data_IF_691743134699
#
_entry.id   IF_691743134699
#
_cell.length_a   1.000
_cell.length_b   1.000
_cell.length_c   1.000
_cell.angle_alpha   90.00
_cell.angle_beta   90.00
_cell.angle_gamma   90.00
#
_symmetry.space_group_name_H-M   'P 1'
#
loop_
_entity.id
_entity.type
_entity.pdbx_description
1 polymer ?
#
# COMPACT_ATOMS: atom_id res chain seq x y z
N UNK A 1 3.19 60.37 -21.31
CA UNK A 1 2.75 60.24 -20.23
C UNK A 1 2.89 59.53 -19.29
N UNK A 2 3.95 58.54 -19.86
CA UNK A 2 4.29 56.97 -19.13
C UNK A 2 5.85 57.47 -18.34
N UNK A 3 6.60 58.12 -18.48
CA UNK A 3 7.73 58.58 -18.54
C UNK A 3 7.88 57.91 -16.77
N UNK A 4 9.18 57.14 -16.38
CA UNK A 4 9.48 57.07 -15.55
C UNK A 4 10.25 58.18 -14.37
N UNK A 5 9.84 57.93 -13.38
CA UNK A 5 10.53 59.26 -12.66
C UNK A 5 11.73 58.71 -12.07
N UNK A 6 12.59 59.40 -11.29
CA UNK A 6 13.59 58.67 -10.99
C UNK A 6 14.41 57.72 -10.19
N UNK A 7 13.08 56.68 -9.87
CA UNK A 7 12.76 56.05 -8.64
C UNK A 7 12.52 54.42 -9.91
N UNK A 8 11.80 54.70 -11.23
CA UNK A 8 11.75 53.77 -12.22
C UNK A 8 10.31 53.75 -12.25
N UNK A 9 9.39 54.70 -11.36
CA UNK A 9 7.77 54.36 -11.00
C UNK A 9 7.20 55.53 -12.15
N UNK A 10 6.32 55.22 -12.75
CA UNK A 10 5.30 56.01 -13.45
C UNK A 10 4.45 56.85 -13.08
N UNK A 11 3.99 57.86 -13.69
CA UNK A 11 3.22 58.90 -13.17
C UNK A 11 1.42 57.86 -12.39
N UNK A 12 0.89 57.14 -13.29
CA UNK A 12 0.50 56.20 -12.83
C UNK A 12 0.03 55.73 -11.48
N UNK A 13 1.42 55.21 -11.78
CA UNK A 13 1.97 54.01 -10.30
C UNK A 13 2.17 54.94 -8.81
N UNK A 14 2.55 56.69 -8.86
CA UNK A 14 2.77 57.45 -8.03
C UNK A 14 1.14 57.91 -7.46
N UNK A 15 0.30 57.66 -8.61
CA UNK A 15 -0.97 58.25 -8.23
C UNK A 15 -2.01 57.13 -7.68
N UNK A 16 -1.55 55.80 -7.81
CA UNK A 16 -2.13 54.44 -7.58
C UNK A 16 -1.33 54.27 -5.97
N UNK A 17 -0.21 54.40 -5.60
CA UNK A 17 0.48 54.21 -4.11
C UNK A 17 -0.11 55.61 -3.59
N UNK A 18 -0.54 56.86 -4.07
CA UNK A 18 -0.64 57.97 -2.88
C UNK A 18 -2.58 57.86 -2.66
N UNK A 19 -2.75 56.50 -3.44
CA UNK A 19 -4.34 56.67 -3.03
C UNK A 19 -5.28 57.43 -4.22
N UNK A 20 -4.71 58.25 -4.56
CA UNK A 20 -5.38 59.36 -5.77
C UNK A 20 -6.22 58.54 -6.62
N UNK A 21 -7.37 57.86 -6.33
CA UNK A 21 -8.35 57.09 -7.77
C UNK A 21 -8.22 57.95 -8.93
N UNK A 22 -9.12 59.07 -8.37
CA UNK A 22 -9.49 60.23 -8.85
C UNK A 22 -8.53 60.04 -10.53
N UNK A 23 -7.52 60.65 -9.66
CA UNK A 23 -6.14 61.43 -10.82
C UNK A 23 -6.26 60.04 -11.64
N UNK A 24 -5.93 58.99 -11.58
CA UNK A 24 -5.36 57.34 -11.99
C UNK A 24 -6.91 57.26 -12.62
N UNK A 25 -7.79 57.06 -12.77
CA UNK A 25 -8.84 57.55 -13.35
C UNK A 25 -8.97 58.18 -15.04
N UNK A 26 -8.49 59.08 -14.32
CA UNK A 26 -8.06 60.60 -15.49
C UNK A 26 -6.97 60.00 -16.11
N UNK A 27 -5.66 59.35 -16.10
CA UNK A 27 -4.85 58.99 -16.34
C UNK A 27 -5.17 57.98 -17.52
N UNK A 28 -5.43 57.12 -16.74
CA UNK A 28 -6.50 56.01 -17.95
C UNK A 28 -7.06 56.57 -18.98
N UNK A 29 -7.95 56.75 -18.44
CA UNK A 29 -8.93 57.74 -20.01
C UNK A 29 -8.35 58.88 -20.52
N UNK A 30 -7.04 59.13 -20.23
CA UNK A 30 -6.14 59.87 -21.37
C UNK A 30 -5.24 59.08 -22.06
N UNK A 31 -5.64 57.63 -22.00
CA UNK A 31 -4.76 56.45 -22.49
C UNK A 31 -3.08 56.23 -21.68
N UNK A 32 -3.34 56.28 -20.83
CA UNK A 32 -2.12 55.76 -20.01
C UNK A 32 -1.72 54.70 -20.12
N UNK A 33 -0.69 53.88 -20.39
CA UNK A 33 -0.65 52.55 -20.22
C UNK A 33 -0.35 51.56 -19.28
N UNK A 34 -1.42 50.82 -19.06
CA UNK A 34 -1.25 50.00 -17.96
C UNK A 34 -0.79 48.82 -17.95
N UNK A 35 0.19 48.34 -18.75
CA UNK A 35 1.05 47.15 -19.04
C UNK A 35 2.27 47.73 -18.93
N UNK A 36 2.13 48.63 -18.52
CA UNK A 36 4.05 49.03 -18.26
C UNK A 36 5.30 48.00 -17.26
N UNK A 37 6.53 47.74 -17.93
CA UNK A 37 7.32 47.32 -17.10
C UNK A 37 8.52 47.31 -17.02
N UNK A 38 8.43 47.29 -15.25
CA UNK A 38 9.08 48.27 -14.15
C UNK A 38 10.45 47.18 -13.94
N UNK A 39 11.38 47.57 -13.39
CA UNK A 39 12.34 46.44 -12.70
C UNK A 39 11.18 46.03 -11.67
N UNK A 40 11.67 44.75 -11.22
CA UNK A 40 10.49 43.89 -10.04
C UNK A 40 11.83 42.98 -9.53
N UNK A 41 10.99 42.28 -8.44
CA UNK A 41 12.58 41.51 -7.45
C UNK A 41 13.32 40.59 -8.57
N UNK A 42 14.10 40.45 -8.01
CA UNK A 42 15.54 39.85 -8.50
C UNK A 42 16.07 40.49 -9.95
N UNK A 43 15.75 41.40 -10.11
CA UNK A 43 16.07 42.10 -11.31
C UNK A 43 14.97 42.00 -12.65
N UNK A 44 14.15 40.84 -12.27
CA UNK A 44 12.74 40.78 -13.53
C UNK A 44 12.31 41.85 -14.02
N UNK A 45 11.75 41.90 -15.28
CA UNK A 45 10.57 42.81 -15.68
C UNK A 45 9.11 41.90 -15.06
N UNK A 46 8.54 43.23 -14.76
CA UNK A 46 7.02 42.94 -14.13
C UNK A 46 6.35 44.05 -14.54
N UNK A 47 5.20 43.48 -14.69
CA UNK A 47 3.69 44.60 -15.31
C UNK A 47 3.32 45.17 -13.47
N UNK A 48 3.04 46.81 -13.59
CA UNK A 48 2.42 47.73 -12.72
C UNK A 48 0.72 46.30 -11.91
N UNK A 49 0.37 45.55 -12.35
CA UNK A 49 -0.66 44.63 -11.66
C UNK A 49 0.46 43.27 -10.79
N UNK A 50 1.87 42.91 -11.23
CA UNK A 50 2.63 41.87 -10.69
C UNK A 50 3.16 42.74 -9.36
N UNK A 51 3.72 44.33 -9.76
CA UNK A 51 3.56 45.12 -8.09
C UNK A 51 2.89 45.30 -7.58
N UNK A 52 1.62 45.53 -8.06
CA UNK A 52 0.66 45.61 -7.30
C UNK A 52 0.02 44.35 -6.20
N UNK A 53 0.62 43.23 -6.58
CA UNK A 53 0.44 42.08 -6.00
C UNK A 53 1.02 41.78 -5.07
N UNK A 54 2.63 42.07 -5.52
CA UNK A 54 4.02 41.72 -4.58
C UNK A 54 3.80 42.71 -3.80
N UNK A 55 3.28 43.70 -3.76
CA UNK A 55 3.14 44.80 -2.47
C UNK A 55 1.64 44.35 -1.91
N UNK A 56 1.13 43.54 -2.50
CA UNK A 56 -0.32 43.07 -1.58
C UNK A 56 -1.59 43.99 -1.34
N UNK A 57 -1.00 44.73 -2.51
CA UNK A 57 -1.85 46.23 -2.55
C UNK A 57 -3.33 45.73 -3.64
N UNK A 58 -4.42 45.10 -2.64
CA UNK A 58 -5.79 44.42 -3.02
C UNK A 58 -6.01 45.78 -4.23
N UNK A 59 -6.46 46.93 -3.30
CA UNK A 59 -7.05 47.92 -4.13
C UNK A 59 -6.93 48.80 -5.09
N UNK A 60 -5.51 48.84 -5.24
CA UNK A 60 -5.17 48.98 -6.99
C UNK A 60 -4.76 47.95 -7.74
N UNK A 61 -4.31 46.97 -7.59
CA UNK A 61 -4.63 45.27 -8.31
C UNK A 61 -5.92 45.58 -8.76
N UNK A 62 -7.14 46.02 -8.13
CA UNK A 62 -8.59 45.79 -8.46
C UNK A 62 -9.00 46.91 -9.46
N UNK A 63 -8.11 48.12 -9.19
CA UNK A 63 -8.40 49.46 -10.38
C UNK A 63 -7.68 49.04 -11.39
N UNK A 64 -6.44 48.44 -11.16
CA UNK A 64 -5.55 47.72 -13.00
C UNK A 64 -6.85 46.77 -13.41
N UNK A 65 -7.07 46.02 -12.72
CA UNK A 65 -8.34 45.00 -13.37
C UNK A 65 -9.46 45.21 -14.58
N UNK A 66 -9.63 46.48 -13.20
CA UNK A 66 -11.11 46.91 -13.53
C UNK A 66 -10.83 47.61 -15.07
N UNK A 67 -9.51 48.61 -15.31
CA UNK A 67 -9.61 49.24 -16.39
C UNK A 67 -9.25 48.75 -17.20
N UNK A 68 -8.76 47.17 -17.19
CA UNK A 68 -8.55 46.52 -18.51
C UNK A 68 -6.96 46.19 -18.62
N UNK A 69 -6.29 46.03 -18.08
CA UNK A 69 -4.42 45.67 -18.04
C UNK A 69 -4.60 44.15 -18.35
N UNK A 70 -3.55 43.95 -18.89
CA UNK A 70 -3.23 42.80 -19.35
C UNK A 70 -2.94 41.52 -17.87
N UNK A 71 -3.90 40.86 -18.05
CA UNK A 71 -4.27 39.52 -16.86
C UNK A 71 -3.08 38.39 -16.83
N UNK A 72 -2.93 38.22 -17.79
CA UNK A 72 -2.26 37.39 -18.35
C UNK A 72 -0.99 36.73 -18.57
N UNK A 73 -0.25 37.90 -19.07
CA UNK A 73 1.38 38.15 -19.10
C UNK A 73 2.26 37.63 -17.84
N UNK A 74 3.40 36.39 -18.41
CA UNK A 74 3.86 36.37 -16.97
C UNK A 74 4.95 37.74 -17.23
N UNK A 75 6.35 37.38 -15.80
CA UNK A 75 7.26 38.11 -15.53
C UNK A 75 7.89 37.70 -16.70
N UNK A 76 8.97 38.34 -17.16
CA UNK A 76 10.42 38.76 -18.31
C UNK A 76 11.45 38.89 -17.23
N UNK A 77 12.75 38.19 -17.88
CA UNK A 77 14.10 37.93 -17.65
C UNK A 77 14.26 39.45 -17.95
N UNK A 78 15.21 40.18 -17.04
CA UNK A 78 15.87 41.52 -17.32
C UNK A 78 16.72 41.36 -18.66
N UNK A 79 17.09 42.69 -18.92
CA UNK A 79 17.72 43.10 -20.12
C UNK A 79 19.13 42.56 -20.19
N UNK A 80 19.36 41.86 -19.21
CA UNK A 80 20.86 41.69 -18.88
C UNK A 80 20.88 40.13 -18.35
N UNK A 81 19.56 39.81 -18.24
CA UNK A 81 19.74 38.30 -17.88
C UNK A 81 19.38 37.67 -16.22
N UNK A 82 19.03 38.97 -15.38
CA UNK A 82 18.65 39.09 -14.39
C UNK A 82 17.47 38.68 -13.99
N UNK A 83 17.13 38.14 -12.64
CA UNK A 83 15.64 37.53 -12.26
C UNK A 83 15.16 37.04 -13.31
N UNK A 84 16.53 35.58 -13.24
CA UNK A 84 16.10 34.36 -14.45
C UNK A 84 15.00 34.13 -13.37
N UNK A 85 15.22 33.75 -12.63
CA UNK A 85 14.30 32.25 -11.15
C UNK A 85 13.08 32.84 -11.35
N UNK A 86 12.28 34.45 -11.36
CA UNK A 86 11.18 34.40 -10.86
C UNK A 86 10.48 34.53 -12.50
N UNK A 87 11.68 34.85 -13.44
CA UNK A 87 11.46 34.75 -14.50
C UNK A 87 11.03 33.71 -15.59
N UNK A 88 11.80 32.75 -15.08
CA UNK A 88 11.36 30.95 -14.88
C UNK A 88 9.99 30.69 -14.99
N UNK A 89 9.34 30.72 -13.79
CA UNK A 89 8.49 30.35 -13.39
C UNK A 89 7.26 30.64 -14.26
N UNK A 90 7.39 31.36 -14.89
CA UNK A 90 5.99 32.02 -16.31
C UNK A 90 4.35 32.03 -15.63
N UNK A 91 4.54 32.54 -13.89
CA UNK A 91 3.80 32.60 -13.31
C UNK A 91 3.04 33.80 -13.64
N UNK A 92 1.62 33.70 -14.13
CA UNK A 92 0.97 34.29 -14.45
C UNK A 92 -0.19 35.80 -13.04
N UNK A 93 -0.48 36.88 -13.09
CA UNK A 93 -0.72 37.50 -12.36
C UNK A 93 -2.10 36.84 -11.43
N UNK A 94 -2.60 35.46 -11.99
CA UNK A 94 -3.66 34.98 -11.04
C UNK A 94 -2.81 33.73 -10.53
N UNK A 95 -1.27 33.24 -11.03
CA UNK A 95 -0.80 31.98 -9.54
C UNK A 95 -0.45 32.41 -8.78
N UNK A 96 0.06 34.10 -9.31
CA UNK A 96 0.77 34.94 -7.82
C UNK A 96 -0.67 35.15 -6.83
N UNK A 97 -1.66 35.55 -7.43
CA UNK A 97 -2.45 36.20 -6.16
C UNK A 97 -3.08 34.49 -5.59
N UNK A 98 -3.14 33.63 -6.05
CA UNK A 98 -3.50 32.32 -5.77
C UNK A 98 -2.52 31.77 -4.69
N UNK A 99 -1.39 32.11 -5.46
CA UNK A 99 0.14 31.85 -4.32
C UNK A 99 -0.33 32.81 -2.89
N UNK A 100 -0.06 33.97 -3.09
CA UNK A 100 -0.45 34.70 -1.79
C UNK A 100 -1.36 35.04 -0.85
N UNK A 101 -2.55 34.38 -1.74
CA UNK A 101 -3.69 34.14 -0.65
C UNK A 101 -4.51 35.37 -0.94
N UNK A 102 -4.47 35.86 -2.28
CA UNK A 102 -5.51 37.33 -2.04
C UNK A 102 -6.61 37.48 -2.86
N UNK A 103 -7.60 36.80 -2.44
CA UNK A 103 -8.78 36.53 -2.26
C UNK A 103 -9.45 37.60 -2.71
N UNK A 104 -9.91 39.03 -2.83
CA UNK A 104 -10.29 39.93 -3.55
C UNK A 104 -9.70 40.08 -4.80
N UNK A 105 -8.71 39.52 -5.05
CA UNK A 105 -7.55 40.40 -6.15
C UNK A 105 -7.85 38.67 -7.01
N UNK A 106 -8.33 38.02 -6.52
CA UNK A 106 -9.00 36.50 -7.27
C UNK A 106 -10.09 36.56 -7.83
N UNK A 107 -10.88 37.07 -7.09
CA UNK A 107 -12.48 37.39 -7.30
C UNK A 107 -12.25 38.17 -8.61
N UNK A 108 -11.80 39.37 -8.40
CA UNK A 108 -11.72 40.72 -9.38
C UNK A 108 -11.27 39.56 -10.71
N UNK A 109 -10.29 39.14 -10.58
CA UNK A 109 -9.66 38.86 -12.32
C UNK A 109 -10.04 37.78 -12.64
N UNK A 110 -10.72 36.90 -12.16
CA UNK A 110 -12.21 36.22 -12.33
C UNK A 110 -13.43 36.88 -13.16
N UNK A 111 -13.50 37.49 -12.26
CA UNK A 111 -15.01 38.36 -12.63
C UNK A 111 -14.89 39.25 -14.13
N UNK A 112 -13.46 40.00 -14.83
CA UNK A 112 -13.21 40.52 -15.26
C UNK A 112 -12.49 39.51 -16.54
N UNK A 113 -12.52 37.81 -16.94
CA UNK A 113 -12.30 37.44 -17.67
C UNK A 113 -10.54 37.06 -17.86
N UNK A 114 -10.20 36.85 -16.60
CA UNK A 114 -8.70 36.27 -16.34
C UNK A 114 -8.59 35.09 -17.09
N UNK A 115 -7.99 34.61 -17.75
CA UNK A 115 -7.07 32.88 -18.37
C UNK A 115 -6.51 32.09 -16.91
N UNK A 116 -8.21 30.97 -16.67
CA UNK A 116 -8.10 30.51 -15.29
C UNK A 116 -7.32 29.14 -15.57
N UNK A 117 -7.15 28.99 -16.45
CA UNK A 117 -6.22 27.48 -17.00
C UNK A 117 -4.64 27.95 -17.88
N UNK A 118 -4.52 29.16 -17.45
CA UNK A 118 -2.81 29.24 -17.85
C UNK A 118 -1.62 28.34 -17.19
N UNK A 119 -0.50 27.84 -18.04
CA UNK A 119 0.42 27.26 -17.48
C UNK A 119 1.22 27.78 -16.78
N UNK A 120 1.88 27.08 -15.54
CA UNK A 120 3.37 28.06 -15.37
C UNK A 120 4.38 27.42 -15.51
N UNK A 121 5.63 27.22 -15.51
CA UNK A 121 7.04 26.62 -15.98
C UNK A 121 6.65 24.88 -15.60
N UNK A 122 6.51 25.10 -14.68
CA UNK A 122 5.90 23.44 -13.73
C UNK A 122 4.54 22.79 -14.44
N UNK A 123 4.15 23.37 -15.76
CA UNK A 123 2.55 23.25 -16.14
C UNK A 123 1.41 23.18 -15.03
N UNK A 124 1.61 23.51 -13.99
CA UNK A 124 0.76 23.63 -12.59
C UNK A 124 -0.36 24.53 -13.63
N UNK A 125 -1.65 24.70 -13.03
CA UNK A 125 -2.59 25.74 -12.99
C UNK A 125 -2.49 26.80 -11.86
N UNK A 126 -3.48 27.73 -11.75
CA UNK A 126 -3.63 28.40 -10.73
C UNK A 126 -4.32 27.53 -9.59
N UNK A 127 -5.37 26.73 -9.99
CA UNK A 127 -6.25 25.70 -9.04
C UNK A 127 -4.72 24.86 -8.14
N UNK A 128 -4.39 24.43 -8.84
CA UNK A 128 -2.96 23.36 -8.07
C UNK A 128 -2.02 24.39 -7.17
N UNK A 129 -1.75 25.94 -7.59
CA UNK A 129 -0.85 26.32 -6.78
C UNK A 129 -2.07 26.62 -5.40
N UNK A 130 -3.20 26.92 -5.72
CA UNK A 130 -4.14 27.42 -4.32
C UNK A 130 -4.07 26.15 -3.55
N UNK A 131 -4.73 25.32 -4.37
CA UNK A 131 -4.63 23.50 -3.89
C UNK A 131 -3.30 23.55 -2.86
N UNK A 132 -2.21 23.76 -3.14
CA UNK A 132 -0.85 23.50 -2.60
C UNK A 132 -0.29 24.95 -1.57
N UNK A 133 -0.94 25.41 -1.65
CA UNK A 133 -1.09 26.78 -0.30
C UNK A 133 -2.45 26.48 0.58
N UNK A 134 -3.38 25.47 0.49
CA UNK A 134 -4.32 25.29 1.39
C UNK A 134 -5.23 26.77 1.28
N UNK A 135 -5.40 27.33 0.55
CA UNK A 135 -6.27 28.67 0.05
C UNK A 135 -7.79 28.10 -0.23
N UNK A 136 -8.87 27.51 0.67
CA UNK A 136 -9.86 27.21 0.73
C UNK A 136 -10.74 27.86 -0.29
N UNK A 137 -11.33 29.67 0.32
CA UNK A 137 -11.63 30.55 -0.37
C UNK A 137 -11.43 30.35 -1.53
N UNK A 138 -10.48 31.10 -2.24
CA UNK A 138 -9.73 30.98 -3.81
C UNK A 138 -9.94 29.64 -4.31
N UNK A 139 -9.80 28.26 -4.10
CA UNK A 139 -9.99 26.88 -4.08
C UNK A 139 -11.84 27.21 -4.60
N UNK A 140 -12.25 27.62 -3.71
CA UNK A 140 -13.67 27.72 -4.18
C UNK A 140 -14.26 28.45 -5.41
N UNK A 141 -13.93 29.65 -4.90
CA UNK A 141 -13.90 30.69 -6.19
C UNK A 141 -13.23 30.24 -7.94
N UNK A 142 -12.10 28.93 -7.81
CA UNK A 142 -11.93 29.03 -8.90
C UNK A 142 -12.67 27.73 -9.49
N UNK A 143 -13.22 26.78 -8.55
CA UNK A 143 -13.92 25.72 -9.06
C UNK A 143 -15.04 26.02 -9.22
N UNK A 144 -15.86 27.54 -8.83
CA UNK A 144 -17.37 27.90 -9.14
C UNK A 144 -17.05 28.24 -10.83
N UNK A 145 -15.56 28.66 -11.39
CA UNK A 145 -15.57 29.06 -12.81
C UNK A 145 -15.80 27.62 -14.15
N UNK A 146 -16.76 28.26 -14.66
CA UNK A 146 -17.26 27.05 -16.09
C UNK A 146 -16.19 26.28 -16.85
N UNK A 147 -15.18 27.10 -17.05
CA UNK A 147 -14.08 26.82 -17.88
C UNK A 147 -13.39 26.14 -17.33
N UNK A 148 -13.06 26.00 -16.06
CA UNK A 148 -12.14 25.63 -15.48
C UNK A 148 -11.48 23.97 -15.54
N UNK A 149 -11.14 23.49 -16.12
CA UNK A 149 -10.13 22.08 -16.57
C UNK A 149 -9.44 21.74 -15.21
N UNK A 150 -9.90 19.94 -15.14
CA UNK A 150 -9.69 19.83 -13.48
C UNK A 150 -8.43 18.07 -14.06
N UNK A 151 -8.82 18.45 -15.37
CA UNK A 151 -8.31 16.89 -15.90
C UNK A 151 -6.97 16.66 -16.34
N UNK A 152 -6.50 17.83 -16.64
CA UNK A 152 -5.16 18.22 -16.98
C UNK A 152 -4.42 18.15 -15.38
N UNK A 153 -2.68 17.46 -16.40
CA UNK A 153 -1.48 17.12 -15.32
C UNK A 153 -0.32 18.24 -15.34
N UNK A 154 0.24 18.65 -13.82
CA UNK A 154 1.13 19.52 -13.99
C UNK A 154 2.46 18.53 -14.43
N UNK A 155 3.51 19.09 -14.52
CA UNK A 155 4.93 18.15 -14.57
C UNK A 155 5.05 17.38 -13.93
N UNK A 156 4.92 17.15 -12.80
CA UNK A 156 5.06 15.74 -12.06
C UNK A 156 3.97 14.68 -12.57
N UNK A 157 2.83 14.67 -13.15
CA UNK A 157 1.95 14.06 -13.14
C UNK A 157 0.60 14.43 -12.87
N UNK A 158 0.54 15.20 -11.57
CA UNK A 158 -0.48 15.69 -10.87
C UNK A 158 -1.98 16.22 -11.48
N UNK A 159 -2.82 15.48 -11.18
CA UNK A 159 -4.07 16.34 -11.46
C UNK A 159 -4.40 17.32 -10.16
N UNK A 160 -5.58 18.09 -10.66
CA UNK A 160 -5.97 18.89 -8.96
C UNK A 160 -6.45 18.61 -7.95
N UNK A 161 -6.96 17.14 -8.22
CA UNK A 161 -7.14 16.31 -6.84
C UNK A 161 -6.11 15.54 -6.25
N UNK A 162 -4.96 14.94 -7.48
CA UNK A 162 -3.98 14.48 -6.88
C UNK A 162 -3.13 15.75 -5.89
N UNK A 163 -2.95 16.58 -6.31
CA UNK A 163 -2.52 17.85 -5.59
C UNK A 163 -3.00 17.91 -4.31
N UNK A 164 -4.37 17.83 -4.06
CA UNK A 164 -5.44 17.44 -3.02
C UNK A 164 -4.96 16.90 -2.00
N UNK A 165 -4.85 15.43 -2.78
CA UNK A 165 -4.63 14.29 -2.04
C UNK A 165 -2.97 14.15 -1.43
N UNK A 166 -2.14 14.89 -2.33
CA UNK A 166 -0.48 14.58 -1.82
C UNK A 166 -0.50 15.95 -0.61
N UNK A 167 -1.32 17.04 -0.73
CA UNK A 167 -1.53 18.05 0.12
C UNK A 167 -2.14 17.90 1.28
N UNK A 168 -3.00 16.49 1.48
CA UNK A 168 -3.50 15.96 2.29
C UNK A 168 -4.65 17.17 2.81
N UNK A 169 -5.05 17.84 1.87
CA UNK A 169 -6.58 19.18 1.61
C UNK A 169 -7.80 18.21 1.32
N UNK A 170 -8.44 17.96 1.94
CA UNK A 170 -9.77 17.10 2.03
C UNK A 170 -10.73 18.17 1.85
N UNK A 171 -10.54 19.32 2.40
CA UNK A 171 -11.88 19.99 2.13
C UNK A 171 -11.81 20.31 0.47
N UNK A 172 -10.72 20.89 -0.24
CA UNK A 172 -10.45 20.72 -1.56
C UNK A 172 -10.64 19.65 -2.24
N UNK A 173 -10.46 18.21 -1.84
CA UNK A 173 -10.09 17.41 -2.60
C UNK A 173 -12.44 17.11 -2.80
N UNK A 174 -12.66 17.10 -1.48
CA UNK A 174 -14.45 17.38 -1.66
C UNK A 174 -14.74 17.84 -2.36
N UNK A 175 -14.38 19.17 -2.51
CA UNK A 175 -14.75 20.47 -3.60
C UNK A 175 -14.44 19.74 -4.91
N UNK A 176 -13.61 19.37 -5.69
CA UNK A 176 -13.46 18.49 -6.53
C UNK A 176 -14.29 17.44 -7.16
N UNK A 177 -14.78 16.79 -6.39
CA UNK A 177 -15.00 15.14 -6.25
C UNK A 177 -16.76 16.05 -6.28
N UNK A 178 -17.08 16.82 -6.09
CA UNK A 178 -18.39 17.19 -6.62
C UNK A 178 -18.71 18.20 -7.33
N UNK A 179 -17.78 18.21 -8.19
CA UNK A 179 -17.92 19.10 -9.42
C UNK A 179 -17.31 17.60 -10.32
N UNK A 180 -16.38 17.07 -10.40
CA UNK A 180 -15.95 16.00 -10.83
C UNK A 180 -15.76 14.83 -10.41
N UNK A 181 -16.68 13.86 -9.71
CA UNK A 181 -17.35 12.60 -9.35
C UNK A 181 -15.90 11.37 -9.46
N UNK A 182 -15.33 11.49 -10.76
CA UNK A 182 -14.70 10.70 -11.55
C UNK A 182 -13.30 10.89 -11.60
N UNK A 183 -12.92 12.28 -11.09
CA UNK A 183 -11.30 12.67 -10.35
C UNK A 183 -10.82 11.40 -9.12
N UNK A 184 -11.58 10.48 -8.71
CA UNK A 184 -11.00 9.78 -7.53
C UNK A 184 -10.34 8.41 -8.24
N UNK A 185 -10.61 8.27 -9.12
CA UNK A 185 -10.61 7.05 -10.30
C UNK A 185 -9.39 6.82 -11.29
N UNK A 186 -8.71 8.36 -11.06
CA UNK A 186 -7.48 8.08 -12.24
C UNK A 186 -6.60 7.41 -11.56
N UNK A 187 -5.94 6.53 -12.49
CA UNK A 187 -4.67 6.09 -12.11
C UNK A 187 -3.35 6.62 -12.51
N UNK A 188 -2.41 6.02 -12.41
CA UNK A 188 -1.08 6.20 -12.83
C UNK A 188 -0.22 5.69 -13.44
N UNK A 189 0.63 5.74 -14.10
CA UNK A 189 0.83 4.68 -15.16
C UNK A 189 1.39 3.91 -15.29
N UNK A 190 0.88 3.19 -13.53
CA UNK A 190 1.60 1.69 -13.15
C UNK A 190 -0.07 1.37 -12.90
N UNK A 191 -1.05 1.79 -13.28
CA UNK A 191 -2.41 1.43 -13.62
C UNK A 191 -3.05 1.22 -11.52
N UNK A 192 -2.35 1.96 -10.29
CA UNK A 192 -2.67 2.45 -9.10
C UNK A 192 -3.57 3.57 -9.40
N UNK A 193 -4.64 3.13 -8.13
CA UNK A 193 -5.75 4.43 -7.93
C UNK A 193 -5.03 4.97 -6.99
N UNK A 194 -6.02 6.23 -6.04
CA UNK A 194 -5.82 6.80 -5.27
C UNK A 194 -5.30 6.21 -4.09
N UNK A 195 -6.28 4.76 -3.54
CA UNK A 195 -6.63 4.07 -3.14
C UNK A 195 -5.12 3.52 -2.41
N UNK A 196 -4.86 2.64 -3.72
CA UNK A 196 -3.51 1.74 -3.43
C UNK A 196 -2.08 2.72 -3.03
N UNK A 197 -1.80 3.68 -3.40
CA UNK A 197 -1.28 4.80 -3.31
C UNK A 197 -1.28 4.98 -1.41
N UNK A 198 -2.40 5.38 -1.32
CA UNK A 198 -2.74 5.52 0.44
C UNK A 198 -2.51 4.30 0.94
N UNK A 199 -2.86 3.09 0.64
CA UNK A 199 -1.99 1.93 1.89
C UNK A 199 -1.12 1.95 1.26
N UNK A 200 0.02 1.85 0.33
CA UNK A 200 1.58 1.79 0.13
C UNK A 200 1.95 2.95 0.87
N UNK A 201 1.60 3.76 1.57
CA UNK A 201 2.20 4.88 1.78
C UNK A 201 1.74 4.81 3.38
N UNK A 202 1.12 4.09 3.90
CA UNK A 202 0.66 3.60 5.15
C UNK A 202 -0.31 4.77 5.77
N UNK A 203 -0.63 5.52 5.13
CA UNK A 203 -1.54 6.81 4.81
C UNK A 203 -3.19 6.74 5.67
N UNK A 204 -3.49 6.42 6.49
CA UNK A 204 -4.36 5.46 7.21
C UNK A 204 -5.89 6.65 6.71
N UNK A 205 -5.37 8.31 6.93
CA UNK A 205 -6.51 9.33 6.89
C UNK A 205 -6.92 9.17 5.37
N UNK A 206 -5.62 9.23 4.45
CA UNK A 206 -5.80 9.59 3.01
C UNK A 206 -6.88 8.42 2.68
N UNK A 207 -6.91 6.96 3.37
CA UNK A 207 -7.66 5.93 2.92
C UNK A 207 -8.86 6.06 3.58
N UNK A 208 -9.28 6.69 5.23
CA UNK A 208 -10.61 7.35 5.52
C UNK A 208 -11.17 7.48 4.59
N UNK A 209 -10.95 9.11 4.47
CA UNK A 209 -11.16 9.92 3.34
C UNK A 209 -11.51 9.39 2.03
N UNK A 210 -10.99 8.65 1.20
CA UNK A 210 -11.52 8.01 0.27
C UNK A 210 -12.33 6.77 0.12
N UNK A 211 -12.62 6.03 1.55
CA UNK A 211 -13.40 5.42 1.37
C UNK A 211 -14.71 6.57 2.16
N UNK A 212 -14.63 7.29 2.34
CA UNK A 212 -16.18 8.59 2.43
C UNK A 212 -16.38 8.69 1.76
N UNK A 213 -15.78 9.05 0.44
CA UNK A 213 -16.24 9.44 -0.61
C UNK A 213 -16.59 8.19 -1.66
N UNK A 214 -16.89 7.17 -0.70
CA UNK A 214 -17.71 5.69 -1.87
C UNK A 214 -16.65 5.51 -2.91
N UNK A 215 -15.18 5.91 -3.25
CA UNK A 215 -14.30 5.34 -3.89
C UNK A 215 -14.47 3.84 -3.93
N UNK A 216 -14.65 3.54 -5.14
CA UNK A 216 -14.49 1.61 -5.18
C UNK A 216 -13.43 1.14 -4.75
N UNK A 217 -13.76 0.35 -3.46
CA UNK A 217 -12.56 -0.51 -3.16
C UNK A 217 -12.16 -1.79 -3.72
N UNK A 218 -13.09 -2.21 -5.23
CA UNK A 218 -12.73 -3.22 -5.68
C UNK A 218 -12.64 -3.10 -7.26
N UNK A 219 -11.82 -1.57 -7.00
CA UNK A 219 -11.15 -1.55 -8.32
C UNK A 219 -9.95 -2.17 -8.83
N UNK A 220 -9.55 -2.95 -9.82
CA UNK A 220 -8.45 -3.94 -10.52
C UNK A 220 -7.11 -2.11 -10.54
N UNK A 221 -5.73 -2.83 -10.32
CA UNK A 221 -5.14 -2.39 -10.92
C UNK A 221 -4.66 -2.69 -12.41
N UNK A 222 -5.22 -1.71 -12.99
CA UNK A 222 -4.65 -1.97 -14.36
C UNK A 222 -3.12 -2.28 -14.52
N UNK A 223 -2.19 -2.75 -14.61
CA UNK A 223 -0.96 -3.22 -15.02
C UNK A 223 -0.76 -2.93 -16.45
N UNK A 224 -0.44 -1.74 -16.79
CA UNK A 224 -0.55 -1.73 -18.60
C UNK A 224 0.69 -2.31 -18.98
N UNK A 225 1.83 -2.86 -17.64
CA UNK A 225 2.68 -3.76 -18.06
C UNK A 225 2.24 -5.18 -18.51
N UNK A 226 1.41 -5.42 -19.48
CA UNK A 226 1.62 -7.00 -19.83
C UNK A 226 1.55 -7.06 -21.50
N UNK A 227 2.12 -7.24 -22.53
CA UNK A 227 1.99 -7.82 -23.60
C UNK A 227 0.82 -8.44 -23.81
N UNK A 228 0.18 -7.72 -25.17
CA UNK A 228 -0.44 -8.82 -26.27
C UNK A 228 -0.32 -10.19 -25.76
N UNK A 229 -1.34 -11.22 -25.12
CA UNK A 229 -1.15 -12.54 -24.80
C UNK A 229 -2.62 -12.78 -24.30
N UNK A 230 -3.88 -13.20 -25.06
CA UNK A 230 -4.85 -13.93 -23.97
C UNK A 230 -3.93 -14.68 -22.13
N UNK A 231 -5.07 -14.04 -21.54
CA UNK A 231 -5.12 -14.33 -20.32
C UNK A 231 -6.24 -13.92 -19.78
N UNK A 232 -7.20 -14.70 -19.13
CA UNK A 232 -8.66 -14.49 -18.83
C UNK A 232 -8.71 -13.35 -17.88
N UNK A 233 -9.74 -12.54 -18.19
CA UNK A 233 -10.05 -11.29 -17.54
C UNK A 233 -10.83 -11.58 -16.19
N UNK A 234 -9.32 -12.02 -15.17
CA UNK A 234 -9.33 -11.87 -13.51
C UNK A 234 -8.90 -10.75 -13.51
N UNK A 235 -10.30 -9.84 -12.84
CA UNK A 235 -9.96 -8.32 -12.41
C UNK A 235 -9.06 -8.80 -10.97
N UNK A 236 -7.94 -8.31 -10.97
CA UNK A 236 -7.04 -8.88 -9.30
C UNK A 236 -6.97 -7.70 -8.56
N UNK A 237 -7.46 -7.93 -7.67
CA UNK A 237 -7.91 -6.33 -6.49
C UNK A 237 -6.50 -6.77 -5.25
N UNK A 238 -5.84 -6.02 -5.32
CA UNK A 238 -4.56 -6.42 -4.68
C UNK A 238 -4.40 -5.24 -3.60
N UNK A 239 -5.74 -4.46 -2.79
CA UNK A 239 -5.28 -3.59 -1.83
C UNK A 239 -5.43 -4.16 -0.37
N UNK A 240 -6.19 -5.43 -0.43
CA UNK A 240 -6.46 -6.28 0.80
C UNK A 240 -5.11 -6.94 0.45
N UNK A 241 -4.40 -7.63 -0.31
CA UNK A 241 -3.18 -7.88 -0.28
C UNK A 241 -2.03 -6.91 0.19
N UNK A 242 -1.78 -5.71 -0.22
CA UNK A 242 -0.66 -4.54 0.15
C UNK A 242 -1.28 -4.58 1.54
N UNK A 243 -2.55 -4.15 2.02
CA UNK A 243 -2.67 -3.80 3.57
C UNK A 243 -2.26 -5.05 4.63
N UNK A 244 -1.97 -6.38 4.20
CA UNK A 244 -2.07 -7.29 4.96
C UNK A 244 -0.38 -8.03 4.51
N UNK A 245 0.74 -7.43 3.54
CA UNK A 245 1.66 -7.28 3.30
C UNK A 245 2.67 -6.28 4.37
N UNK A 246 1.70 -4.79 4.89
CA UNK A 246 2.27 -4.32 5.56
C UNK A 246 2.11 -4.28 7.02
N UNK A 247 1.21 -5.55 7.19
CA UNK A 247 0.60 -5.59 8.87
C UNK A 247 0.30 -4.25 8.95
N UNK A 248 -1.47 -3.77 7.99
CA UNK A 248 -2.23 -2.95 8.29
C UNK A 248 -3.39 -3.33 9.12
N UNK A 249 -3.63 -3.80 9.81
CA UNK A 249 -4.66 -4.31 10.78
C UNK A 249 -5.72 -3.48 10.83
N UNK A 250 -5.50 -2.40 10.71
CA UNK A 250 -6.86 -1.54 11.04
C UNK A 250 -7.23 -1.14 9.57
N UNK A 251 -6.27 -0.36 8.59
CA UNK A 251 -6.72 -1.00 7.14
C UNK A 251 -7.58 -2.08 6.54
N UNK A 252 -6.97 -3.28 7.31
CA UNK A 252 -7.74 -4.46 6.51
C UNK A 252 -9.09 -4.55 7.25
N UNK A 253 -9.30 -3.96 8.39
CA UNK A 253 -10.79 -3.77 8.82
C UNK A 253 -11.53 -3.18 8.38
N UNK A 254 -11.09 -1.86 7.91
CA UNK A 254 -11.97 -0.62 7.23
C UNK A 254 -12.08 -1.45 5.54
N UNK A 255 -11.37 -1.93 5.09
CA UNK A 255 -11.50 -2.60 3.83
C UNK A 255 -12.60 -3.68 3.54
N UNK A 256 -12.53 -4.57 4.93
CA UNK A 256 -13.30 -5.56 5.04
C UNK A 256 -14.97 -5.10 5.22
N UNK A 257 -14.97 -3.99 6.09
CA UNK A 257 -16.16 -2.84 6.84
C UNK A 257 -16.48 -2.88 5.01
N UNK A 258 -16.34 -2.12 4.29
CA UNK A 258 -16.29 -1.73 2.95
C UNK A 258 -16.60 -3.12 1.81
N UNK A 259 -16.85 -3.98 2.18
CA UNK A 259 -17.57 -4.87 1.00
C UNK A 259 -16.06 -4.94 0.18
N UNK A 260 -14.80 -5.01 0.54
CA UNK A 260 -14.10 -5.68 -0.38
C UNK A 260 -14.09 -6.81 -0.95
N UNK A 261 -13.52 -7.57 -1.97
CA UNK A 261 -13.52 -9.14 -2.15
C UNK A 261 -12.08 -9.32 -1.54
N UNK A 262 -12.58 -9.78 -0.47
CA UNK A 262 -11.51 -10.32 0.63
C UNK A 262 -10.75 -12.34 -0.36
N UNK A 263 -11.73 -12.13 -1.34
CA UNK A 263 -11.19 -13.93 -1.97
C UNK A 263 -10.20 -13.73 -3.03
N UNK A 264 -9.97 -12.23 -2.73
CA UNK A 264 -9.20 -12.31 -4.49
C UNK A 264 -8.16 -12.71 -4.26
N UNK A 265 -7.39 -13.20 -5.70
CA UNK A 265 -6.03 -13.25 -5.53
C UNK A 265 -5.36 -12.91 -6.29
N UNK A 266 -3.77 -12.66 -6.29
CA UNK A 266 -2.64 -12.02 -6.69
C UNK A 266 -2.34 -13.04 -7.69
N UNK A 267 -0.93 -12.97 -8.37
CA UNK A 267 -0.60 -13.32 -9.84
C UNK A 267 0.21 -14.78 -9.25
N UNK A 268 0.31 -14.95 -8.22
CA UNK A 268 0.88 -16.48 -7.42
C UNK A 268 -0.67 -17.52 -7.15
N UNK A 269 -1.60 -17.07 -7.52
CA UNK A 269 -3.36 -17.62 -6.56
C UNK A 269 -3.07 -17.20 -5.36
N UNK A 270 -1.70 -16.46 -4.72
CA UNK A 270 -2.38 -16.09 -3.31
C UNK A 270 -3.47 -15.44 -2.78
N UNK A 271 -4.22 -15.64 -1.54
CA UNK A 271 -5.08 -14.47 -1.19
C UNK A 271 -4.21 -13.81 -0.19
N UNK A 272 -5.04 -13.19 0.33
CA UNK A 272 -4.52 -12.21 1.48
C UNK A 272 -4.14 -12.27 2.55
N UNK A 273 -4.29 -13.88 3.54
CA UNK A 273 -3.85 -14.53 4.46
C UNK A 273 -2.91 -14.94 3.71
N UNK A 274 -2.25 -15.89 2.34
CA UNK A 274 -1.18 -16.22 2.35
C UNK A 274 0.14 -15.09 2.34
N UNK A 275 -0.76 -13.84 2.27
CA UNK A 275 0.71 -13.08 2.15
C UNK A 275 0.89 -12.13 3.77
N UNK A 276 -0.21 -12.05 4.73
CA UNK A 276 -0.30 -12.00 6.08
C UNK A 276 1.19 -12.94 6.81
N UNK A 277 0.53 -13.93 6.52
CA UNK A 277 1.33 -15.44 7.43
C UNK A 277 2.85 -15.50 6.40
N UNK A 278 3.08 -14.93 5.19
CA UNK A 278 4.34 -15.05 4.43
C UNK A 278 5.48 -14.41 5.60
N UNK A 279 4.67 -12.98 5.46
CA UNK A 279 5.82 -11.88 6.52
C UNK A 279 5.58 -12.03 7.86
N UNK A 280 4.81 -12.77 8.64
CA UNK A 280 4.49 -13.10 9.80
C UNK A 280 3.92 -12.39 10.50
N UNK A 281 2.64 -11.60 9.77
CA UNK A 281 2.18 -10.42 10.56
C UNK A 281 0.72 -10.45 10.95
N UNK A 282 1.09 -11.16 12.29
CA UNK A 282 0.02 -11.58 13.61
C UNK A 282 -1.49 -10.52 13.70
N UNK A 283 -1.18 -9.54 13.38
CA UNK A 283 -2.52 -8.59 13.35
C UNK A 283 -3.58 -8.23 12.37
N UNK A 284 -2.84 -8.28 11.12
CA UNK A 284 -3.35 -8.55 9.89
C UNK A 284 -3.87 -9.88 9.67
N UNK A 285 -3.06 -11.16 10.15
CA UNK A 285 -3.54 -12.28 9.97
C UNK A 285 -5.02 -12.34 11.00
N UNK A 286 -4.58 -11.77 12.27
CA UNK A 286 -6.07 -11.95 13.24
C UNK A 286 -7.43 -11.11 12.73
N UNK A 287 -7.28 -10.21 11.98
CA UNK A 287 -8.58 -9.62 10.70
C UNK A 287 -8.89 -10.25 10.37
N UNK A 288 -7.88 -10.87 8.87
CA UNK A 288 -8.75 -11.70 8.18
C UNK A 288 -9.04 -12.25 8.85
N UNK A 289 -8.94 -13.23 9.85
CA UNK A 289 -9.66 -14.63 9.82
C UNK A 289 -10.49 -14.35 11.04
N UNK A 290 -11.05 -13.12 11.65
CA UNK A 290 -11.91 -12.69 12.29
C UNK A 290 -12.89 -11.95 11.91
N UNK A 291 -12.50 -11.31 10.79
CA UNK A 291 -13.88 -9.95 10.39
C UNK A 291 -13.99 -10.72 9.08
N UNK A 292 -13.58 -11.71 8.54
CA UNK A 292 -13.67 -12.00 7.21
C UNK A 292 -13.88 -13.72 7.19
N UNK A 293 -14.89 -13.97 6.17
CA UNK A 293 -14.69 -15.48 5.64
C UNK A 293 -13.69 -15.92 4.74
N UNK A 294 -12.49 -15.47 4.46
CA UNK A 294 -11.62 -15.53 3.86
C UNK A 294 -11.33 -17.38 3.71
N UNK A 295 -11.17 -17.70 2.56
CA UNK A 295 -10.61 -19.06 2.51
C UNK A 295 -9.38 -19.81 3.49
N UNK A 296 -9.29 -19.91 4.25
CA UNK A 296 -8.06 -20.35 5.03
C UNK A 296 -6.98 -21.47 4.06
N UNK A 297 -8.23 -22.64 3.50
CA UNK A 297 -7.50 -23.75 2.55
C UNK A 297 -7.70 -23.29 1.64
N UNK A 298 -7.20 -21.86 1.11
CA UNK A 298 -7.43 -21.70 -0.53
C UNK A 298 -5.97 -21.93 -0.59
N UNK A 299 -5.52 -22.73 -1.95
CA UNK A 299 -4.35 -23.06 -2.69
C UNK A 299 -3.89 -22.26 -3.75
N UNK A 300 -2.43 -21.75 -3.84
CA UNK A 300 -1.78 -20.86 -3.86
C UNK A 300 -0.79 -21.66 -5.40
N UNK A 301 -0.90 -21.28 -6.04
CA UNK A 301 0.06 -21.98 -7.48
C UNK A 301 1.06 -23.15 -7.32
N UNK A 302 1.44 -23.28 -6.53
CA UNK A 302 2.38 -24.08 -5.87
C UNK A 302 1.67 -25.15 -4.75
N UNK A 303 0.28 -25.39 -4.76
CA UNK A 303 -0.69 -26.71 -3.83
C UNK A 303 -0.36 -25.99 -2.50
N UNK A 304 0.45 -24.84 -1.96
CA UNK A 304 0.49 -24.43 -0.87
C UNK A 304 -0.73 -23.57 -0.17
N UNK A 305 -1.09 -24.11 0.85
CA UNK A 305 -2.57 -23.21 2.04
C UNK A 305 -1.29 -22.09 2.68
N UNK A 306 -2.17 -21.40 3.10
CA UNK A 306 -1.59 -20.26 4.21
C UNK A 306 -0.66 -20.95 5.18
N UNK A 307 -0.82 -22.38 6.14
CA UNK A 307 -0.21 -23.05 6.73
C UNK A 307 1.24 -23.24 6.14
N UNK A 308 1.18 -23.83 4.76
CA UNK A 308 2.41 -24.26 4.38
C UNK A 308 3.29 -23.30 4.17
N UNK A 309 3.03 -21.84 3.81
CA UNK A 309 3.05 -20.57 3.58
C UNK A 309 4.02 -20.15 4.59
N UNK A 310 3.26 -20.54 6.34
CA UNK A 310 3.73 -20.10 7.59
C UNK A 310 4.54 -20.59 8.00
N UNK A 311 4.75 -22.02 7.70
CA UNK A 311 5.92 -23.09 7.86
C UNK A 311 7.09 -23.21 7.28
N UNK A 312 6.78 -22.55 6.32
CA UNK A 312 8.41 -22.13 4.89
C UNK A 312 9.00 -20.73 5.46
N UNK A 313 8.19 -20.06 5.82
CA UNK A 313 8.93 -18.31 6.12
C UNK A 313 8.11 -17.50 7.22
N UNK A 314 7.68 -18.43 8.29
CA UNK A 314 7.19 -18.16 9.25
C UNK A 314 8.41 -17.64 10.21
N UNK A 315 8.44 -16.47 10.84
CA UNK A 315 9.58 -15.81 11.86
C UNK A 315 9.21 -16.31 13.33
N UNK A 316 9.64 -15.62 13.79
CA UNK A 316 9.39 -15.73 15.61
C UNK A 316 7.96 -15.99 15.78
N UNK A 317 7.06 -15.31 15.10
CA UNK A 317 5.74 -15.30 15.38
C UNK A 317 4.70 -15.81 15.05
N UNK A 318 5.42 -17.27 14.15
CA UNK A 318 4.76 -18.51 13.47
C UNK A 318 3.81 -19.69 14.35
N UNK A 319 4.82 -19.69 15.29
CA UNK A 319 3.49 -20.38 16.28
C UNK A 319 2.41 -19.46 17.34
N UNK A 320 2.45 -18.34 17.10
CA UNK A 320 1.05 -17.18 17.88
C UNK A 320 0.32 -17.01 16.52
N UNK A 321 0.62 -17.47 15.13
CA UNK A 321 -0.30 -17.50 14.18
C UNK A 321 -0.73 -18.71 13.96
N UNK A 322 -0.55 -19.45 14.30
CA UNK A 322 -0.57 -21.05 13.85
C UNK A 322 -1.94 -21.22 14.96
N UNK A 323 -1.36 -20.86 16.66
CA UNK A 323 -2.39 -21.03 17.30
C UNK A 323 -3.60 -20.08 16.81
N UNK A 324 -3.77 -18.74 16.56
CA UNK A 324 -4.95 -18.22 16.21
C UNK A 324 -5.43 -18.83 15.30
N UNK A 325 -5.00 -19.93 14.17
CA UNK A 325 -5.58 -20.53 12.99
C UNK A 325 -6.70 -21.64 13.98
N UNK A 326 -5.62 -21.99 15.04
CA UNK A 326 -6.60 -23.49 15.62
C UNK A 326 -7.70 -22.82 16.14
N UNK A 327 -7.48 -21.22 17.23
CA UNK A 327 -8.60 -21.16 17.50
C UNK A 327 -10.21 -20.10 16.86
N UNK A 328 -9.42 -19.63 15.79
CA UNK A 328 -10.37 -19.48 14.59
C UNK A 328 -11.02 -20.58 13.97
N UNK A 329 -10.34 -22.14 13.80
CA UNK A 329 -10.64 -23.22 13.24
C UNK A 329 -10.12 -24.16 13.86
N UNK A 330 -10.78 -24.68 14.85
CA UNK A 330 -10.36 -26.33 15.24
C UNK A 330 -10.10 -27.51 14.57
N UNK A 331 -10.91 -27.64 13.17
CA UNK A 331 -10.73 -28.31 12.58
C UNK A 331 -9.66 -28.40 11.45
N UNK A 332 -9.09 -27.35 11.80
CA UNK A 332 -7.81 -27.18 10.27
C UNK A 332 -7.34 -28.11 10.02
N UNK A 333 -6.89 -28.64 8.67
CA UNK A 333 -6.49 -29.47 8.48
C UNK A 333 -5.01 -29.32 7.86
N UNK A 334 -4.16 -29.69 9.40
CA UNK A 334 -2.38 -29.54 9.49
C UNK A 334 -1.92 -30.63 8.76
N UNK A 335 -2.18 -31.26 8.51
CA UNK A 335 -1.91 -32.93 8.20
C UNK A 335 -1.87 -32.47 6.34
N UNK A 336 -2.48 -31.93 5.97
CA UNK A 336 -2.30 -31.43 4.34
C UNK A 336 -1.18 -31.57 3.79
N UNK A 337 -1.35 -31.80 2.60
CA UNK A 337 -0.01 -31.51 1.78
C UNK A 337 0.24 -30.59 0.79
N UNK A 338 1.54 -30.13 0.46
CA UNK A 338 1.26 -29.09 -1.02
C UNK A 338 1.52 -30.01 -2.23
N UNK A 339 1.75 -29.29 -3.30
CA UNK A 339 1.86 -30.32 -4.61
C UNK A 339 3.20 -31.20 -4.70
N UNK A 340 4.70 -30.81 -3.73
CA UNK A 340 5.45 -31.57 -3.75
C UNK A 340 5.06 -33.09 -2.02
N UNK A 341 3.60 -33.12 -1.68
CA UNK A 341 3.36 -33.48 -0.84
C UNK A 341 4.17 -33.25 0.48
N UNK A 342 4.21 -32.32 0.42
CA UNK A 342 5.29 -31.69 1.63
C UNK A 342 3.93 -31.40 2.73
N UNK A 343 4.69 -31.79 4.20
CA UNK A 343 3.63 -31.27 5.01
C UNK A 343 3.98 -29.77 5.77
N UNK A 344 3.02 -29.17 6.61
CA UNK A 344 3.62 -28.23 6.68
C UNK A 344 4.40 -28.42 8.15
N UNK A 345 4.44 -29.61 9.03
CA UNK A 345 5.44 -30.04 10.22
C UNK A 345 7.02 -30.11 9.41
N UNK A 346 6.94 -30.85 7.84
CA UNK A 346 8.07 -30.71 7.46
C UNK A 346 8.97 -30.17 6.96
N UNK A 347 8.24 -28.55 6.33
CA UNK A 347 8.84 -27.25 6.46
C UNK A 347 8.92 -26.30 7.23
N UNK A 348 8.64 -26.99 8.01
CA UNK A 348 8.92 -26.10 9.86
C UNK A 348 10.16 -26.83 10.17
N UNK A 349 9.99 -28.01 10.22
CA UNK A 349 10.96 -29.01 11.06
C UNK A 349 12.48 -28.50 9.95
N UNK A 350 12.49 -28.49 8.59
CA UNK A 350 13.60 -28.29 7.53
C UNK A 350 14.31 -26.68 7.55
N UNK A 351 13.12 -25.63 8.23
CA UNK A 351 13.42 -24.71 8.41
C UNK A 351 14.18 -24.30 9.99
N UNK A 352 13.72 -25.11 10.83
CA UNK A 352 14.63 -24.93 12.02
C UNK A 352 13.73 -24.54 12.72
N UNK A 353 12.01 -23.71 12.20
CA UNK A 353 11.24 -23.03 13.75
C UNK A 353 10.54 -24.21 14.96
N UNK A 354 11.65 -24.16 15.86
CA UNK A 354 11.56 -25.20 16.72
C UNK A 354 9.82 -25.22 17.55
N UNK A 355 9.41 -23.42 17.36
CA UNK A 355 8.45 -23.35 18.17
C UNK A 355 7.44 -23.78 17.32
N UNK A 356 7.25 -23.58 15.91
CA UNK A 356 5.90 -23.48 15.44
C UNK A 356 6.17 -25.46 15.68
N UNK A 357 7.17 -26.01 14.97
CA UNK A 357 7.30 -27.57 15.35
C UNK A 357 6.55 -27.57 16.77
N UNK A 358 6.57 -27.36 17.59
CA UNK A 358 6.06 -27.93 18.95
C UNK A 358 4.33 -27.52 19.00
N UNK A 359 3.98 -26.35 18.59
CA UNK A 359 2.94 -25.94 18.80
C UNK A 359 2.12 -27.10 17.44
N UNK A 360 2.32 -27.30 16.20
CA UNK A 360 2.21 -28.68 14.90
C UNK A 360 2.13 -29.58 16.08
N UNK A 361 2.90 -30.24 16.59
CA UNK A 361 3.05 -31.62 17.05
C UNK A 361 1.94 -31.55 18.78
N UNK A 362 1.80 -30.19 19.08
CA UNK A 362 0.73 -30.60 20.28
C UNK A 362 -0.75 -30.51 19.86
N UNK A 363 -0.75 -29.95 18.62
CA UNK A 363 -1.98 -29.95 17.49
C UNK A 363 -2.54 -31.52 17.07
N UNK A 364 -1.46 -32.75 17.19
CA UNK A 364 -1.56 -33.87 16.65
C UNK A 364 -0.77 -33.98 15.50
N UNK A 365 0.11 -33.30 14.62
CA UNK A 365 0.49 -33.58 13.64
C UNK A 365 1.33 -34.72 13.34
N UNK A 366 0.79 -35.38 11.74
CA UNK A 366 1.48 -36.45 12.04
C UNK A 366 3.60 -36.92 11.79
N UNK A 367 4.14 -37.11 12.34
CA UNK A 367 5.48 -36.67 12.63
C UNK A 367 6.27 -38.00 11.37
N UNK A 368 5.60 -38.71 10.61
CA UNK A 368 6.38 -39.60 9.61
C UNK A 368 5.78 -39.72 8.39
N UNK A 369 5.19 -38.37 8.10
CA UNK A 369 4.04 -38.27 6.34
C UNK A 369 5.39 -37.94 5.66
N UNK A 370 5.48 -38.78 4.58
CA UNK A 370 6.71 -38.48 3.35
C UNK A 370 6.41 -37.74 2.21
N UNK A 371 7.31 -36.58 1.86
CA UNK A 371 6.65 -36.05 0.44
C UNK A 371 7.35 -36.75 -0.37
N UNK A 372 7.15 -36.30 -1.90
CA UNK A 372 7.51 -36.96 -2.95
C UNK A 372 8.71 -36.84 -3.28
N UNK A 373 9.81 -36.82 -2.68
CA UNK A 373 11.33 -36.86 -2.66
C UNK A 373 11.44 -37.93 -1.17
N UNK A 374 10.56 -38.58 -0.83
CA UNK A 374 10.86 -39.57 0.47
C UNK A 374 11.13 -39.06 1.49
N UNK A 375 11.28 -37.56 1.81
CA UNK A 375 11.74 -36.75 3.10
C UNK A 375 10.67 -37.25 3.58
N UNK A 376 11.13 -36.73 5.43
CA UNK A 376 10.22 -36.58 6.44
C UNK A 376 11.19 -36.23 8.01
N UNK A 377 10.44 -35.88 8.96
CA UNK A 377 11.18 -35.34 10.06
C UNK A 377 12.18 -35.97 10.73
N UNK A 378 12.70 -37.33 9.89
CA UNK A 378 13.35 -38.24 10.41
C UNK A 378 14.55 -38.54 9.77
N UNK A 379 13.99 -38.41 8.65
CA UNK A 379 15.43 -38.33 7.20
C UNK A 379 16.17 -37.24 6.92
N UNK A 380 14.84 -35.96 7.16
CA UNK A 380 15.38 -34.57 6.71
C UNK A 380 16.85 -34.38 6.89
N UNK A 381 17.47 -33.75 5.47
CA UNK A 381 18.85 -33.19 5.67
C UNK A 381 19.05 -31.76 6.59
N UNK A 382 18.75 -31.84 8.13
CA UNK A 382 19.29 -30.48 9.36
C UNK A 382 20.76 -30.87 10.08
N UNK A 383 21.06 -29.93 10.22
CA UNK A 383 22.43 -29.79 10.64
C UNK A 383 22.87 -30.45 12.06
N UNK A 384 21.19 -30.90 12.55
CA UNK A 384 21.74 -31.44 14.20
C UNK A 384 20.25 -31.73 14.26
N UNK A 385 19.90 -33.06 15.27
CA UNK A 385 18.80 -34.23 15.30
C UNK A 385 18.59 -33.82 16.51
N UNK A 386 18.89 -32.47 17.24
CA UNK A 386 18.18 -31.83 18.58
C UNK A 386 17.19 -31.68 18.09
N UNK A 387 16.48 -30.72 17.78
CA UNK A 387 14.86 -30.69 17.71
C UNK A 387 14.11 -31.79 17.53
N UNK A 388 14.33 -32.91 16.55
CA UNK A 388 13.53 -33.81 16.52
C UNK A 388 13.46 -34.81 17.61
N UNK A 389 14.89 -34.67 18.53
CA UNK A 389 14.63 -35.48 19.92
C UNK A 389 14.11 -34.60 21.09
N UNK A 390 13.92 -33.60 20.82
CA UNK A 390 12.72 -32.27 21.93
C UNK A 390 11.52 -32.66 21.26
N UNK A 391 11.24 -32.77 20.04
CA UNK A 391 9.80 -32.81 19.43
C UNK A 391 9.32 -34.41 20.35
N UNK A 392 9.98 -35.49 20.07
CA UNK A 392 9.63 -36.57 20.47
C UNK A 392 9.55 -36.74 21.87
N UNK A 393 10.65 -36.47 22.48
CA UNK A 393 10.53 -36.13 24.31
C UNK A 393 9.21 -36.05 24.50
N UNK A 394 8.89 -34.45 23.87
CA UNK A 394 7.62 -33.58 24.54
C UNK A 394 6.24 -34.50 24.08
N UNK A 395 6.22 -35.37 23.63
CA UNK A 395 4.97 -36.25 23.42
C UNK A 395 4.39 -36.44 24.42
N UNK A 396 3.12 -35.92 24.46
CA UNK A 396 2.41 -36.46 26.13
C UNK A 396 1.20 -38.07 25.96
N UNK A 397 1.31 -37.97 24.52
CA UNK A 397 0.12 -38.65 23.88
C UNK A 397 0.43 -39.45 23.03
N UNK A 398 0.07 -40.72 22.49
CA UNK A 398 -0.13 -41.16 20.97
C UNK A 398 -0.01 -40.44 19.78
N UNK A 399 0.52 -40.28 18.97
CA UNK A 399 0.12 -39.31 17.64
C UNK A 399 -0.25 -40.01 16.97
N UNK A 400 -1.26 -39.46 16.10
CA UNK A 400 -1.30 -40.00 14.82
C UNK A 400 -0.65 -40.93 13.85
N UNK A 401 -1.12 -42.06 13.60
CA UNK A 401 -0.76 -43.30 12.48
C UNK A 401 -0.30 -42.37 11.18
N UNK A 402 1.11 -42.36 10.92
CA UNK A 402 1.47 -42.01 9.66
C UNK A 402 0.70 -43.70 8.75
N UNK A 403 0.57 -43.26 7.50
CA UNK A 403 0.16 -44.20 6.87
C UNK A 403 0.89 -43.90 4.87
N UNK A 404 0.73 -45.66 4.58
CA UNK A 404 2.14 -45.79 3.38
C UNK A 404 2.45 -47.20 2.85
N UNK A 405 2.92 -46.89 1.95
CA UNK A 405 2.85 -48.26 1.51
C UNK A 405 4.26 -49.22 1.56
N UNK A 406 5.25 -48.28 2.02
CA UNK A 406 6.49 -48.72 2.35
C UNK A 406 6.76 -48.34 4.07
N UNK A 407 7.92 -49.41 4.02
CA UNK A 407 8.87 -48.54 5.94
C UNK A 407 9.74 -47.22 5.63
N UNK A 408 9.06 -46.20 6.51
CA UNK A 408 9.55 -45.33 6.53
C UNK A 408 11.18 -44.90 7.11
N UNK A 409 11.52 -46.06 7.10
CA UNK A 409 13.17 -46.52 7.47
C UNK A 409 13.95 -46.90 6.58
N UNK A 410 13.53 -48.03 6.11
CA UNK A 410 14.35 -49.30 4.98
C UNK A 410 13.58 -49.01 3.44
N UNK A 411 12.88 -48.32 3.79
CA UNK A 411 12.11 -47.91 2.18
C UNK A 411 11.10 -49.65 1.49
N UNK A 412 11.15 -50.64 2.48
CA UNK A 412 11.08 -51.98 1.67
C UNK A 412 9.39 -51.47 1.78
N UNK A 413 8.70 -52.26 0.38
CA UNK A 413 7.61 -52.11 0.30
C UNK A 413 6.95 -52.92 1.58
N UNK A 414 5.59 -52.84 1.86
CA UNK A 414 4.65 -53.83 2.55
C UNK A 414 3.79 -54.82 1.43
N UNK A 415 3.65 -56.19 2.16
CA UNK A 415 3.00 -56.88 0.72
C UNK A 415 2.85 -57.97 1.94
N UNK A 416 2.60 -59.19 1.26
CA UNK A 416 2.10 -60.55 1.77
C UNK A 416 3.51 -61.28 3.00
N UNK A 417 4.97 -61.23 2.74
CA UNK A 417 5.65 -61.25 3.37
C UNK A 417 6.00 -60.43 4.41
N UNK A 418 5.94 -58.89 4.27
CA UNK A 418 6.11 -57.91 5.38
C UNK A 418 4.85 -57.23 5.61
N UNK A 419 4.66 -57.41 7.08
CA UNK A 419 3.58 -56.70 7.18
C UNK A 419 3.77 -55.33 8.24
N UNK A 420 2.65 -54.71 8.38
CA UNK A 420 2.96 -53.25 8.29
C UNK A 420 3.08 -53.43 9.97
N UNK A 421 3.75 -52.35 10.35
CA UNK A 421 3.61 -52.42 11.95
C UNK A 421 4.28 -50.49 12.33
N UNK A 422 3.34 -50.29 13.22
CA UNK A 422 3.50 -48.48 14.05
C UNK A 422 3.93 -48.63 14.98
N UNK A 423 5.28 -47.64 15.46
CA UNK A 423 5.68 -47.24 16.40
C UNK A 423 4.84 -46.71 17.31
N UNK A 424 4.72 -47.45 18.19
CA UNK A 424 3.94 -46.64 19.70
C UNK A 424 4.05 -45.75 20.11
N UNK A 425 5.23 -45.04 19.60
CA UNK A 425 5.98 -43.62 20.45
C UNK A 425 5.51 -42.32 19.53
N UNK A 426 5.94 -42.74 18.40
CA UNK A 426 5.99 -41.56 17.34
C UNK A 426 5.35 -41.60 16.10
N UNK A 427 4.27 -42.90 15.79
CA UNK A 427 3.48 -43.11 14.93
C UNK A 427 3.83 -43.48 13.74
N UNK A 428 5.07 -43.87 13.65
CA UNK A 428 5.93 -44.04 12.33
C UNK A 428 5.15 -45.47 11.62
N UNK A 429 4.85 -45.54 10.29
CA UNK A 429 4.89 -46.85 9.91
C UNK A 429 6.22 -47.71 9.17
N UNK A 430 6.75 -49.08 9.97
CA UNK A 430 7.79 -49.71 9.68
C UNK A 430 7.51 -51.10 9.52
N UNK A 431 8.48 -51.32 9.12
CA UNK A 431 8.68 -53.48 9.11
C UNK A 431 8.81 -53.54 10.33
N UNK A 432 9.09 -55.13 10.33
CA UNK A 432 9.07 -55.75 11.91
C UNK A 432 10.69 -55.73 12.36
N UNK A 433 11.78 -55.41 11.83
CA UNK A 433 13.08 -55.30 11.99
C UNK A 433 13.35 -53.71 12.43
N UNK A 434 12.84 -52.81 11.60
CA UNK A 434 13.04 -51.58 11.87
C UNK A 434 11.63 -50.81 13.14
N UNK A 435 11.39 -52.08 13.96
CA UNK A 435 10.44 -51.31 15.20
C UNK A 435 10.75 -52.81 15.68
N UNK A 436 12.34 -53.87 16.13
CA UNK A 436 12.12 -54.60 17.07
C UNK A 436 12.25 -54.43 18.09
N UNK A 437 12.29 -52.96 18.77
CA UNK A 437 12.20 -52.69 20.40
C UNK A 437 11.12 -52.90 20.89
N UNK A 438 11.00 -53.69 22.06
CA UNK A 438 10.00 -53.56 22.99
C UNK A 438 9.98 -52.95 24.25
N UNK A 439 9.24 -51.82 24.33
CA UNK A 439 9.55 -51.00 25.72
C UNK A 439 8.13 -50.42 26.28
N UNK A 440 7.82 -50.40 28.05
CA UNK A 440 6.68 -49.55 28.12
C UNK A 440 6.72 -48.15 27.95
N UNK A 441 5.82 -47.04 27.28
CA UNK A 441 5.81 -45.61 27.39
C UNK A 441 5.30 -45.34 28.65
N UNK A 442 6.27 -45.25 29.98
CA UNK A 442 5.07 -44.74 30.81
C UNK A 442 4.74 -43.61 30.80
N UNK A 443 4.87 -42.49 30.40
CA UNK A 443 4.34 -40.92 29.18
C UNK A 443 3.11 -41.59 28.91
N UNK A 444 2.50 -42.68 28.27
CA UNK A 444 1.98 -42.61 27.75
C UNK A 444 0.96 -43.86 28.27
N UNK A 445 0.93 -43.68 29.70
CA UNK A 445 0.52 -45.26 30.53
C UNK A 445 0.69 -46.50 30.16
N UNK A 446 1.58 -46.90 29.52
CA UNK A 446 1.56 -48.11 28.45
C UNK A 446 1.87 -48.56 29.22
N UNK A 447 1.95 -49.15 30.33
CA UNK A 447 2.83 -50.53 31.45
C UNK A 447 3.38 -51.58 30.52
N UNK A 448 2.71 -52.46 29.88
CA UNK A 448 3.22 -53.02 28.85
C UNK A 448 4.00 -52.71 27.95
N UNK A 449 5.27 -53.50 27.62
CA UNK A 449 6.02 -53.43 26.79
C UNK A 449 5.65 -53.55 25.20
N UNK A 450 5.43 -52.36 24.57
CA UNK A 450 5.01 -51.69 23.18
C UNK A 450 6.00 -51.72 22.15
N UNK A 451 6.07 -51.46 20.60
CA UNK A 451 6.33 -51.41 20.03
C UNK A 451 7.29 -50.57 19.32
N UNK A 452 8.30 -49.85 19.81
CA UNK A 452 8.85 -48.75 19.61
C UNK A 452 10.07 -48.89 18.18
N UNK A 453 10.32 -47.62 17.54
CA UNK A 453 11.78 -47.95 16.60
C UNK A 453 13.01 -47.45 17.36
N UNK A 454 13.81 -47.51 16.59
CA UNK A 454 15.77 -47.62 17.13
C UNK A 454 15.48 -46.18 17.96
N UNK A 455 15.43 -45.17 16.84
CA UNK A 455 14.92 -43.78 17.52
C UNK A 455 14.16 -43.40 18.69
N UNK A 456 13.16 -43.82 18.87
CA UNK A 456 12.08 -43.53 19.50
C UNK A 456 12.62 -43.98 21.12
N UNK A 457 13.48 -45.69 20.91
CA UNK A 457 13.98 -45.99 21.71
C UNK A 457 14.88 -45.31 22.48
N UNK A 458 15.89 -44.75 22.07
CA UNK A 458 16.98 -44.13 22.25
C UNK A 458 16.10 -42.85 23.12
N UNK A 459 15.58 -42.20 22.71
CA UNK A 459 14.78 -40.96 23.46
C UNK A 459 14.14 -41.40 24.85
N UNK A 460 13.85 -42.78 24.66
CA UNK A 460 12.97 -43.12 25.73
C UNK A 460 14.11 -43.64 27.16
N UNK A 461 15.29 -44.01 26.61
CA UNK A 461 15.97 -44.45 27.21
C UNK A 461 16.74 -43.77 27.85
N UNK A 462 17.51 -42.85 27.10
CA UNK A 462 18.61 -41.53 26.97
C UNK A 462 17.80 -40.65 27.91
N UNK A 463 16.64 -39.89 28.53
CA UNK A 463 15.67 -39.02 29.09
C UNK A 463 15.84 -37.91 28.41
N UNK A 464 16.33 -37.17 27.41
CA UNK A 464 16.58 -36.07 27.14
C UNK A 464 17.55 -35.50 27.25
N UNK A 465 18.81 -35.87 27.46
CA UNK A 465 20.16 -35.75 27.15
C UNK A 465 20.87 -35.93 25.84
N UNK A 466 20.38 -35.18 24.83
CA UNK A 466 20.94 -34.65 23.79
C UNK A 466 20.68 -33.23 23.03
#
# INVERSE_FOLDING_TARGET
MNLPDKEDNCPLWNALDSGQHDIAQILVKHGCDLDLWSAGPGGCRQTLLHRALDENNESVACFLIKSGCDKNSPRKPGPNGEGEEDAKELSSPLHLACCWGLETVVQCLIEHDAEVNVKDAESKRPVHVAIENQHTVIISLLLAHPSLDLTVRDKNGFTPFAAAMTTKNNKAAQAILNREPTAAEQVDNRGRNFLHIAIQKTDIESVLFLISINVNVNSPEFAISWSRRQCQEQTRNDLLHLAAADNHASICSVLLDNRIEFDALDENNNNALHIAVQHGHLQATRVLLTESQINAEAVNAKGQMPIHVLCQYGRDNAAAIFELFKESMPDYPIDAVDSEANTGLLLAYVNGNGNLCRALVRAGAKLGTMNRQGLNIFNAPVATKQLLFKLLDMLSKEPAWSEGEICLECCVKFGIKTRKHHCRHCGRLLCAKCSSKDMPIVKYNQQKPVRVCDVCFDVLSLGGVF
#
